data_IF_193726953151
#
_entry.id   IF_193726953151
#
_cell.length_a   1.000
_cell.length_b   1.000
_cell.length_c   1.000
_cell.angle_alpha   90.00
_cell.angle_beta   90.00
_cell.angle_gamma   90.00
#
_symmetry.space_group_name_H-M   'P 1'
#
loop_
_entity.id
_entity.type
_entity.pdbx_description
1 polymer ?
#
# COMPACT_ATOMS: atom_id res chain seq x y z
N UNK A 1 2.80 5.07 -4.20
CA UNK A 1 2.04 6.20 -3.50
C UNK A 1 3.02 5.84 -1.58
N UNK A 2 3.83 6.37 -1.81
CA UNK A 2 4.41 6.68 -0.17
C UNK A 2 4.72 7.63 0.85
N UNK A 3 3.41 7.38 1.97
CA UNK A 3 3.40 8.97 2.26
C UNK A 3 1.69 8.49 3.31
N UNK A 4 1.22 9.58 3.43
CA UNK A 4 -0.11 9.43 4.56
C UNK A 4 -1.49 9.25 3.95
N UNK A 5 -1.94 8.38 4.24
CA UNK A 5 -3.40 8.18 3.83
C UNK A 5 -4.82 8.40 4.43
N UNK A 6 -5.70 8.39 3.31
CA UNK A 6 -6.85 8.14 4.58
C UNK A 6 -8.25 7.94 3.26
N UNK A 7 -9.51 7.64 3.98
CA UNK A 7 -9.92 6.68 2.88
C UNK A 7 -10.40 7.49 1.59
N UNK A 8 -10.29 8.94 1.71
CA UNK A 8 -10.64 9.76 0.82
C UNK A 8 -9.42 10.57 -0.55
N UNK A 9 -8.13 10.30 0.23
CA UNK A 9 -6.88 11.47 -0.06
C UNK A 9 -5.46 10.72 -0.35
N UNK A 10 -4.50 10.89 -0.97
CA UNK A 10 -3.41 10.77 -0.42
C UNK A 10 -2.61 12.27 -0.03
N UNK A 11 -1.93 12.07 1.15
CA UNK A 11 -1.05 13.04 2.00
C UNK A 11 0.24 13.13 1.50
N UNK A 12 0.79 13.97 1.42
CA UNK A 12 2.70 14.50 0.87
C UNK A 12 3.37 14.41 2.35
N UNK A 13 2.63 15.02 2.91
CA UNK A 13 3.30 15.50 4.51
C UNK A 13 2.52 15.37 5.45
N UNK A 14 3.12 15.52 6.76
CA UNK A 14 2.07 15.53 8.29
C UNK A 14 1.27 16.94 8.00
N UNK A 15 1.90 17.87 7.32
CA UNK A 15 1.53 19.81 6.84
C UNK A 15 -0.06 19.31 6.39
N UNK A 16 -0.43 17.97 6.21
CA UNK A 16 -1.33 18.40 5.07
C UNK A 16 -1.55 18.86 3.74
N UNK A 17 -0.58 18.57 2.84
CA UNK A 17 -0.31 18.73 1.88
C UNK A 17 -0.79 17.82 0.35
N UNK A 18 -2.06 17.89 -0.01
CA UNK A 18 -2.76 17.14 -0.72
C UNK A 18 -2.36 16.78 -1.63
N UNK A 19 -1.81 15.44 -1.78
CA UNK A 19 -1.23 14.89 -3.40
C UNK A 19 -2.63 14.54 -4.29
N UNK A 20 -3.25 13.77 -3.84
CA UNK A 20 -4.73 13.44 -4.17
C UNK A 20 -5.75 13.41 -4.15
N UNK A 21 -6.84 13.30 -4.41
CA UNK A 21 -8.28 13.32 -3.98
C UNK A 21 -8.76 12.63 -4.52
N UNK A 22 -10.20 11.61 -3.66
CA UNK A 22 -11.54 11.53 -4.43
C UNK A 22 -11.86 11.82 -5.61
N UNK A 23 -12.08 13.22 -5.81
CA UNK A 23 -12.29 13.94 -7.25
C UNK A 23 -11.28 14.07 -8.43
N UNK A 24 -10.14 13.98 -7.66
CA UNK A 24 -8.96 13.59 -9.39
C UNK A 24 -9.23 11.95 -9.66
N UNK A 25 -9.56 11.13 -8.31
CA UNK A 25 -9.53 9.62 -8.54
C UNK A 25 -10.97 9.46 -9.47
N UNK A 26 -11.95 10.22 -9.10
CA UNK A 26 -13.45 10.15 -10.08
C UNK A 26 -13.23 10.72 -11.49
N UNK A 27 -12.36 11.85 -11.51
CA UNK A 27 -12.02 12.68 -12.91
C UNK A 27 -10.68 12.00 -13.61
N UNK A 28 -10.09 10.96 -13.16
CA UNK A 28 -8.90 10.76 -13.82
C UNK A 28 -9.18 10.52 -15.42
N UNK A 29 -8.75 10.55 -16.18
CA UNK A 29 -8.35 10.59 -17.83
C UNK A 29 -7.21 9.67 -18.56
N UNK A 30 -6.52 8.79 -17.88
CA UNK A 30 -5.85 7.61 -18.12
C UNK A 30 -6.94 6.43 -19.01
N UNK A 31 -8.01 6.63 -19.60
CA UNK A 31 -8.81 6.27 -20.69
C UNK A 31 -7.64 5.05 -20.93
N UNK A 32 -7.95 3.86 -21.03
CA UNK A 32 -7.12 2.48 -21.79
C UNK A 32 -5.66 2.28 -20.95
N UNK A 33 -5.10 3.12 -20.26
CA UNK A 33 -3.66 2.97 -19.67
C UNK A 33 -3.39 3.28 -18.46
N UNK A 34 -4.38 2.27 -17.80
CA UNK A 34 -4.82 2.09 -16.29
C UNK A 34 -3.50 1.84 -16.08
N UNK A 35 -2.84 2.02 -14.42
CA UNK A 35 -1.87 1.48 -13.84
C UNK A 35 -2.14 0.79 -12.55
N UNK A 36 -1.02 0.16 -12.52
CA UNK A 36 -1.15 -0.54 -10.97
C UNK A 36 -0.73 0.23 -9.96
N UNK A 37 -1.47 0.14 -8.90
CA UNK A 37 -1.30 1.35 -7.99
C UNK A 37 -0.92 0.38 -6.31
N UNK A 38 0.31 0.48 -5.61
CA UNK A 38 0.87 0.59 -4.76
C UNK A 38 0.34 1.63 -3.72
N UNK A 39 0.05 1.40 -2.75
CA UNK A 39 -0.28 2.45 -1.56
C UNK A 39 0.17 1.91 -0.75
N UNK A 40 1.56 2.60 -0.20
CA UNK A 40 1.99 2.49 0.74
C UNK A 40 1.29 3.74 1.80
N UNK A 41 0.33 3.87 2.24
CA UNK A 41 -0.46 4.78 3.23
C UNK A 41 -1.64 4.09 3.69
N UNK A 42 -1.95 4.59 5.11
CA UNK A 42 -2.91 4.24 5.51
C UNK A 42 -4.06 4.39 5.36
N UNK A 43 -5.00 3.42 5.98
CA UNK A 43 -6.52 3.60 5.66
C UNK A 43 -6.95 3.71 3.78
N UNK A 44 -6.04 3.78 3.11
CA UNK A 44 -6.88 3.79 1.70
C UNK A 44 -7.87 2.86 1.06
N UNK A 45 -8.06 1.58 1.62
CA UNK A 45 -8.64 0.62 1.19
C UNK A 45 -10.36 -0.06 2.50
N UNK A 46 -10.10 0.94 3.00
CA UNK A 46 -10.95 0.41 3.99
C UNK A 46 -12.72 0.03 3.68
N UNK A 47 -12.74 -1.21 2.85
CA UNK A 47 -13.81 -1.73 2.46
C UNK A 47 -14.92 -1.71 3.06
N UNK A 48 -14.77 -2.04 4.55
CA UNK A 48 -15.77 -2.39 5.95
C UNK A 48 -16.12 -1.02 6.38
N UNK A 49 -15.82 0.04 6.19
CA UNK A 49 -15.59 1.26 6.95
C UNK A 49 -16.77 2.06 6.35
N UNK A 50 -16.64 2.41 4.89
CA UNK A 50 -17.43 3.18 4.10
C UNK A 50 -17.41 2.72 2.54
N UNK A 51 -18.29 2.75 1.73
CA UNK A 51 -18.03 2.74 0.58
C UNK A 51 -17.30 4.04 -0.49
N UNK A 52 -16.82 3.79 -1.35
CA UNK A 52 -16.12 4.61 -1.80
C UNK A 52 -14.55 5.43 -1.69
N UNK A 53 -14.27 4.74 -1.05
CA UNK A 53 -13.12 4.99 -0.73
C UNK A 53 -11.74 5.46 -2.05
N UNK A 54 -10.84 5.33 -2.35
CA UNK A 54 -9.97 6.29 -2.67
C UNK A 54 -9.62 4.95 -3.78
N UNK A 55 -9.28 3.92 -3.26
CA UNK A 55 -8.77 2.64 -4.11
C UNK A 55 -9.98 2.38 -4.25
N UNK A 56 -11.41 2.19 -4.01
CA UNK A 56 -12.51 1.63 -4.76
C UNK A 56 -12.58 2.62 -5.98
N UNK A 57 -12.94 3.71 -5.60
CA UNK A 57 -13.28 4.83 -6.95
C UNK A 57 -12.09 4.49 -7.71
N UNK A 58 -10.86 4.43 -7.80
CA UNK A 58 -9.93 4.01 -9.17
C UNK A 58 -10.05 2.32 -9.47
N UNK A 59 -10.36 1.58 -8.80
CA UNK A 59 -11.14 0.33 -9.29
C UNK A 59 -12.48 0.17 -10.56
N UNK A 60 -13.46 1.49 -9.76
CA UNK A 60 -14.60 1.06 -10.28
C UNK A 60 -14.93 2.21 -11.67
N UNK A 61 -13.71 2.55 -11.92
CA UNK A 61 -13.35 3.46 -13.13
C UNK A 61 -13.52 2.77 -14.26
N UNK A 62 -14.65 3.06 -15.28
CA UNK A 62 -14.46 1.80 -16.52
C UNK A 62 -13.68 3.15 -17.24
N UNK A 63 -12.74 1.82 -18.05
CA UNK A 63 -11.14 2.07 -19.09
C UNK A 63 -11.01 3.20 -18.45
N UNK A 64 -10.48 3.78 -17.09
CA UNK A 64 -9.55 4.59 -16.54
C UNK A 64 -9.10 3.66 -15.18
N UNK A 65 -8.72 4.64 -14.65
CA UNK A 65 -8.21 5.06 -13.41
C UNK A 65 -7.26 3.96 -12.64
N UNK A 66 -7.35 2.03 -12.01
CA UNK A 66 -6.76 1.58 -11.88
C UNK A 66 -6.70 0.37 -12.58
N UNK A 67 -5.82 -0.34 -13.36
CA UNK A 67 -5.95 -2.09 -13.27
C UNK A 67 -6.20 -2.98 -11.93
N UNK A 68 -5.28 -2.23 -10.85
CA UNK A 68 -5.23 -3.48 -9.70
C UNK A 68 -4.29 -2.12 -8.26
N UNK A 69 -5.51 -2.22 -7.51
CA UNK A 69 -5.10 -1.15 -6.15
C UNK A 69 -4.41 -2.32 -5.03
N UNK A 70 -3.34 -1.93 -4.23
CA UNK A 70 -2.95 -2.22 -3.16
C UNK A 70 -2.72 -1.08 -2.10
N UNK A 71 -3.62 -1.77 -1.15
CA UNK A 71 -3.65 -0.45 0.06
C UNK A 71 -4.01 -1.06 1.45
N UNK A 72 -3.24 0.20 2.40
CA UNK A 72 -3.97 -0.64 4.08
C UNK A 72 -5.25 -0.55 3.79
N UNK A 73 -6.07 -1.36 4.38
CA UNK A 73 -7.44 -1.53 5.37
C UNK A 73 -7.40 -0.79 6.56
N UNK A 74 -6.00 -0.26 6.87
CA UNK A 74 -6.03 -0.19 8.46
C UNK A 74 -4.71 0.81 8.46
N UNK A 75 -4.83 1.43 9.29
CA UNK A 75 -3.21 1.84 9.89
C UNK A 75 -1.93 1.18 9.29
N UNK A 76 -1.53 1.80 8.84
CA UNK A 76 -0.28 1.01 8.29
C UNK A 76 1.02 2.10 9.27
N UNK A 77 2.67 1.30 9.51
CA UNK A 77 3.22 1.55 9.88
C UNK A 77 4.60 1.70 9.60
N UNK A 78 5.31 2.75 9.72
CA UNK A 78 7.10 2.69 9.13
C UNK A 78 7.81 3.35 10.40
N UNK A 79 9.08 2.92 9.99
CA UNK A 79 9.95 3.71 11.34
C UNK A 79 10.75 5.18 10.45
N UNK A 80 11.08 5.79 10.55
CA UNK A 80 11.56 6.97 9.58
C UNK A 80 12.97 7.24 9.46
N UNK A 81 14.05 6.10 10.30
CA UNK A 81 15.29 5.78 10.30
C UNK A 81 15.42 4.37 9.63
N UNK A 82 14.46 3.46 8.98
CA UNK A 82 14.61 2.54 8.34
C UNK A 82 15.01 2.55 6.44
N UNK A 83 16.49 2.84 7.04
CA UNK A 83 17.00 3.18 5.82
C UNK A 83 17.50 1.94 4.53
N UNK A 84 17.28 0.68 4.98
CA UNK A 84 16.75 -0.63 4.35
C UNK A 84 15.87 -1.16 3.68
N UNK A 85 14.64 0.39 3.77
CA UNK A 85 13.28 -0.33 3.67
C UNK A 85 12.93 -2.19 4.06
N UNK A 86 13.42 -2.05 5.08
CA UNK A 86 13.01 -3.53 5.52
C UNK A 86 12.41 -3.80 6.72
N UNK A 87 11.73 -3.12 7.42
CA UNK A 87 10.88 -2.54 8.64
C UNK A 87 9.41 -2.32 8.24
N UNK A 88 8.16 -2.88 8.48
CA UNK A 88 7.23 -2.59 8.50
C UNK A 88 6.64 -2.35 6.80
N UNK A 89 5.92 -1.69 6.42
CA UNK A 89 5.20 -1.34 5.54
C UNK A 89 5.94 -0.98 4.76
N UNK A 90 7.24 -0.67 4.85
CA UNK A 90 8.60 -0.17 4.10
C UNK A 90 8.99 -1.63 3.53
N UNK A 91 9.39 -2.67 4.23
CA UNK A 91 9.37 -3.75 4.14
C UNK A 91 8.92 -4.53 3.28
N UNK A 92 7.63 -4.44 3.66
CA UNK A 92 6.47 -5.36 2.66
C UNK A 92 6.25 -4.85 1.14
N UNK A 93 6.80 -3.12 0.78
CA UNK A 93 6.57 -2.62 -0.02
C UNK A 93 7.75 -3.09 -0.89
N UNK A 94 8.96 -3.05 -0.51
CA UNK A 94 10.17 -3.78 -1.02
C UNK A 94 10.60 -4.54 -1.54
N UNK A 95 9.51 -6.42 -0.83
CA UNK A 95 9.23 -7.22 -0.74
C UNK A 95 8.50 -7.53 -2.14
N UNK A 96 7.29 -6.41 -1.93
CA UNK A 96 6.31 -6.89 -2.59
C UNK A 96 6.67 -6.54 -4.72
N UNK A 97 7.39 -5.32 -4.68
CA UNK A 97 8.16 -5.08 -5.48
C UNK A 97 9.19 -6.38 -6.58
N UNK A 98 10.02 -6.83 -5.58
CA UNK A 98 11.22 -7.81 -5.60
C UNK A 98 10.31 -9.32 -6.40
N UNK A 99 9.04 -9.51 -5.50
CA UNK A 99 8.20 -10.41 -5.67
C UNK A 99 7.35 -10.25 -7.05
N UNK A 100 7.27 -9.17 -7.84
CA UNK A 100 6.39 -8.65 -8.67
C UNK A 100 7.48 -8.80 -9.86
N UNK A 101 8.84 -7.62 -9.97
CA UNK A 101 9.36 -8.02 -11.06
C UNK A 101 10.78 -8.25 -11.15
N UNK A 102 11.64 -9.08 -9.91
CA UNK A 102 12.63 -9.54 -9.95
C UNK A 102 12.40 -10.87 -10.01
N UNK A 103 11.83 -12.06 -9.10
CA UNK A 103 10.44 -13.25 -9.35
C UNK A 103 9.92 -13.28 -10.31
N UNK A 104 9.42 -11.84 -11.13
CA UNK A 104 8.23 -12.14 -12.34
C UNK A 104 6.94 -12.98 -11.62
N UNK A 105 6.56 -12.35 -10.43
CA UNK A 105 5.09 -13.09 -9.96
C UNK A 105 4.01 -12.01 -10.73
N UNK A 106 4.13 -11.75 -11.83
CA UNK A 106 3.15 -10.25 -12.43
C UNK A 106 1.75 -10.44 -12.06
N UNK A 107 0.96 -11.59 -11.64
CA UNK A 107 -0.28 -11.72 -10.88
C UNK A 107 -0.29 -10.96 -9.31
N UNK A 108 -0.78 -9.86 -9.53
CA UNK A 108 -0.59 -8.93 -8.31
C UNK A 108 -0.84 -9.75 -6.84
N UNK A 109 -1.90 -10.22 -6.87
CA UNK A 109 -2.56 -11.57 -5.44
C UNK A 109 -1.78 -12.34 -5.34
N UNK A 110 -0.72 -12.74 -6.16
CA UNK A 110 0.55 -13.63 -6.16
C UNK A 110 1.40 -13.07 -5.52
N UNK A 111 2.42 -12.35 -6.11
CA UNK A 111 3.06 -11.04 -5.57
C UNK A 111 3.09 -10.66 -3.90
N UNK A 112 2.01 -9.88 -4.17
CA UNK A 112 1.33 -9.68 -2.67
C UNK A 112 1.40 -11.08 -1.67
N UNK A 113 1.00 -12.36 -1.92
CA UNK A 113 1.13 -13.34 -1.21
C UNK A 113 2.10 -13.98 -1.02
N UNK A 114 3.47 -13.83 -1.60
CA UNK A 114 4.96 -14.39 -1.81
C UNK A 114 5.32 -12.92 -0.88
N UNK A 115 5.15 -11.77 -1.27
CA UNK A 115 6.01 -10.90 -0.20
C UNK A 115 5.50 -10.71 0.88
N UNK A 116 4.36 -11.51 1.41
CA UNK A 116 4.01 -11.39 2.97
C UNK A 116 4.76 -12.69 3.61
N UNK A 117 5.05 -13.75 2.72
CA UNK A 117 5.82 -15.29 3.31
C UNK A 117 7.34 -14.53 3.24
N UNK A 118 8.18 -13.80 2.20
CA UNK A 118 9.24 -13.45 2.26
C UNK A 118 9.64 -12.31 3.53
N UNK A 119 8.83 -11.54 4.00
CA UNK A 119 8.62 -10.66 5.30
C UNK A 119 8.40 -11.83 6.05
N UNK A 120 7.83 -12.46 6.98
CA UNK A 120 8.08 -13.55 7.92
C UNK A 120 9.03 -13.90 7.76
N UNK A 121 9.41 -14.46 6.55
CA UNK A 121 11.19 -15.08 6.50
C UNK A 121 12.23 -14.29 6.79
N UNK A 122 11.82 -13.07 6.49
CA UNK A 122 13.10 -12.19 6.85
C UNK A 122 13.92 -11.83 7.89
N UNK A 123 15.11 -11.56 7.85
CA UNK A 123 16.25 -10.96 9.14
C UNK A 123 15.51 -10.08 10.20
N UNK A 124 14.48 -8.95 9.60
CA UNK A 124 13.95 -8.36 10.48
C UNK A 124 12.89 -8.83 11.15
N UNK A 125 12.15 -9.92 10.34
CA UNK A 125 10.73 -10.03 11.46
C UNK A 125 11.52 -11.49 12.38
N UNK A 126 12.12 -11.91 12.01
CA UNK A 126 12.69 -13.04 12.90
C UNK A 126 14.04 -12.42 14.20
N UNK A 127 14.11 -11.13 13.77
CA UNK A 127 14.61 -11.07 14.94
C UNK A 127 14.18 -11.06 16.45
N UNK A 128 14.90 -11.63 17.59
CA UNK A 128 14.35 -11.75 19.14
C UNK A 128 14.05 -10.57 19.57
N UNK A 129 14.43 -9.21 18.96
CA UNK A 129 14.11 -7.50 19.45
C UNK A 129 12.84 -7.02 18.93
N UNK A 130 12.06 -8.02 17.63
CA UNK A 130 10.93 -7.61 17.78
C UNK A 130 9.65 -8.55 17.69
N UNK A 131 8.74 -7.60 18.61
CA UNK A 131 8.21 -8.04 19.39
C UNK A 131 6.51 -8.31 18.42
N UNK A 132 5.60 -8.79 19.22
CA UNK A 132 4.24 -8.89 18.72
C UNK A 132 3.40 -8.30 19.64
N UNK A 133 3.58 -7.39 20.38
CA UNK A 133 3.05 -7.13 21.43
C UNK A 133 1.84 -5.47 20.88
N UNK A 134 2.84 -5.22 20.54
CA UNK A 134 2.67 -3.56 19.91
C UNK A 134 1.46 -3.59 19.02
N UNK A 135 0.67 -2.70 18.48
CA UNK A 135 -0.19 -2.71 17.18
C UNK A 135 0.17 -2.40 16.07
N UNK A 136 1.30 -1.82 16.26
CA UNK A 136 1.94 -1.47 15.14
C UNK A 136 2.95 -2.83 14.91
N UNK A 137 3.25 -3.59 15.36
CA UNK A 137 4.11 -4.51 14.80
C UNK A 137 3.05 -5.94 14.52
N UNK A 138 1.81 -5.84 15.07
CA UNK A 138 0.96 -6.89 14.69
C UNK A 138 0.37 -6.59 13.16
N UNK A 139 0.12 -5.51 12.46
CA UNK A 139 -0.51 -5.35 11.40
C UNK A 139 0.16 -4.82 10.21
N UNK A 140 1.96 -5.53 10.70
CA UNK A 140 2.29 -6.00 9.67
C UNK A 140 2.18 -7.23 8.88
#
# INVERSE_FOLDING_TARGET
>A
FAGHGNPSKFIRNPSSDVAYINNDANTCSNTNTTSLIYAFACTTTPIDQNDNNIGEILIKRNNSGAIGYIGGMRITWYFEHDTKLEKLNRGNAKLFWKEFFVEKKFQQGKALWYSKVAYMNSNYFNNPSVSMRLEYERKN
#
